data_IF_273485135124
#
_entry.id   IF_273485135124
#
_cell.length_a   1.000
_cell.length_b   1.000
_cell.length_c   1.000
_cell.angle_alpha   90.00
_cell.angle_beta   90.00
_cell.angle_gamma   90.00
#
_symmetry.space_group_name_H-M   'P 1'
#
loop_
_entity.id
_entity.type
_entity.pdbx_description
1 polymer ?
#
# COMPACT_ATOMS: atom_id res chain seq x y z
N UNK A 1 9.00 12.04 9.66
CA UNK A 1 8.25 11.11 10.22
C UNK A 1 9.24 9.61 9.36
N UNK A 2 9.46 8.60 10.46
CA UNK A 2 10.47 7.85 10.49
C UNK A 2 10.32 6.74 9.54
N UNK A 3 10.91 6.38 8.09
CA UNK A 3 10.55 4.79 7.62
C UNK A 3 10.85 3.72 8.27
N UNK A 4 9.88 3.01 8.61
CA UNK A 4 10.43 1.39 9.38
C UNK A 4 11.17 0.66 7.76
N UNK A 5 12.19 0.19 7.95
CA UNK A 5 12.73 -0.63 7.30
C UNK A 5 12.00 -2.36 7.60
N UNK A 6 11.94 -3.22 6.46
CA UNK A 6 11.11 -4.59 6.62
C UNK A 6 12.31 -5.45 7.15
N UNK A 7 12.07 -6.19 8.19
CA UNK A 7 12.57 -7.21 9.25
C UNK A 7 13.00 -8.58 7.97
N UNK A 8 14.61 -8.56 7.67
CA UNK A 8 15.12 -9.76 7.02
C UNK A 8 14.78 -11.23 7.49
N UNK A 9 13.58 -11.92 7.05
CA UNK A 9 13.81 -13.34 7.37
C UNK A 9 14.88 -14.12 6.98
N UNK A 10 15.01 -15.13 7.66
CA UNK A 10 16.33 -15.94 7.53
C UNK A 10 15.60 -17.19 7.14
N UNK A 11 15.72 -18.06 6.09
CA UNK A 11 15.45 -19.04 6.27
C UNK A 11 15.88 -20.37 7.03
N UNK A 12 15.35 -20.89 8.11
CA UNK A 12 15.82 -22.24 8.33
C UNK A 12 16.45 -23.31 7.99
N UNK A 13 17.80 -23.51 7.73
CA UNK A 13 17.89 -24.81 6.92
C UNK A 13 17.84 -26.26 7.47
N UNK A 14 16.92 -27.27 6.93
CA UNK A 14 17.09 -28.53 7.00
C UNK A 14 16.97 -29.56 5.97
N UNK A 15 18.10 -30.03 5.66
CA UNK A 15 18.07 -31.08 4.73
C UNK A 15 19.13 -32.22 5.20
N UNK A 16 18.29 -33.49 5.13
CA UNK A 16 19.39 -34.58 5.08
C UNK A 16 18.69 -35.80 4.30
N UNK A 17 19.33 -36.13 3.18
CA UNK A 17 19.01 -37.54 2.92
C UNK A 17 18.07 -38.39 1.94
N UNK A 18 18.32 -38.01 0.48
CA UNK A 18 18.70 -39.03 -0.31
C UNK A 18 17.21 -40.34 -0.52
N UNK A 19 16.65 -39.97 -2.05
CA UNK A 19 17.39 -41.46 -3.01
C UNK A 19 15.78 -41.39 -4.20
N UNK A 20 16.59 -41.16 -5.38
CA UNK A 20 16.73 -41.93 -6.67
C UNK A 20 16.33 -41.27 -7.85
N UNK A 21 17.18 -42.03 -8.91
CA UNK A 21 17.58 -41.56 -10.05
C UNK A 21 16.59 -41.09 -11.36
N UNK A 22 17.07 -39.75 -12.18
CA UNK A 22 16.52 -40.38 -13.00
C UNK A 22 16.92 -39.18 -13.71
N UNK A 23 18.51 -38.97 -14.22
CA UNK A 23 19.40 -37.99 -15.28
C UNK A 23 18.00 -38.00 -16.84
N UNK A 24 18.01 -36.29 -16.81
CA UNK A 24 17.22 -35.92 -18.18
C UNK A 24 17.23 -34.72 -18.00
N UNK A 25 17.84 -33.59 -18.66
CA UNK A 25 18.03 -32.67 -19.87
C UNK A 25 18.02 -31.17 -18.12
N UNK A 26 19.60 -31.10 -18.25
CA UNK A 26 19.90 -29.59 -17.37
C UNK A 26 19.55 -28.38 -18.07
N UNK A 27 18.43 -28.23 -18.00
CA UNK A 27 17.85 -26.70 -18.73
C UNK A 27 18.13 -26.05 -17.65
N UNK A 28 19.18 -24.59 -17.80
CA UNK A 28 19.45 -23.72 -16.76
C UNK A 28 18.16 -22.65 -16.91
N UNK A 29 16.96 -23.03 -16.37
CA UNK A 29 16.07 -22.36 -16.02
C UNK A 29 15.91 -22.02 -14.95
N UNK A 30 15.88 -20.93 -14.34
CA UNK A 30 15.35 -20.44 -13.23
C UNK A 30 13.96 -20.74 -13.32
N UNK A 31 13.36 -21.72 -12.47
CA UNK A 31 12.21 -21.73 -12.06
C UNK A 31 11.48 -20.57 -11.27
N UNK A 32 11.77 -19.54 -11.51
CA UNK A 32 11.37 -18.17 -11.08
C UNK A 32 10.90 -17.56 -11.81
N UNK A 33 9.17 -17.92 -11.97
CA UNK A 33 8.16 -16.88 -13.08
C UNK A 33 7.04 -17.52 -13.61
N UNK A 34 7.04 -18.83 -14.34
CA UNK A 34 5.99 -19.35 -14.88
C UNK A 34 4.56 -20.31 -14.02
N UNK A 35 5.10 -20.04 -12.68
CA UNK A 35 4.01 -21.10 -11.62
C UNK A 35 3.19 -20.12 -11.02
N UNK A 36 4.00 -18.75 -10.30
CA UNK A 36 3.15 -18.01 -9.52
C UNK A 36 1.79 -17.29 -10.25
N UNK A 37 0.50 -17.12 -9.94
CA UNK A 37 -0.07 -16.03 -10.13
C UNK A 37 0.23 -14.52 -9.66
N UNK A 38 -0.01 -13.96 -10.88
CA UNK A 38 -0.09 -12.27 -10.64
C UNK A 38 -0.79 -11.88 -9.34
N UNK A 39 -0.02 -11.18 -8.66
CA UNK A 39 -0.75 -10.08 -7.44
C UNK A 39 -1.58 -8.89 -8.28
N UNK A 40 -2.57 -8.10 -7.80
CA UNK A 40 -2.83 -7.07 -8.39
C UNK A 40 -3.39 -6.38 -6.93
N UNK A 41 -3.88 -4.95 -7.23
CA UNK A 41 -3.94 -3.76 -6.29
C UNK A 41 -5.03 -2.80 -6.47
N UNK A 42 -6.01 -2.80 -5.80
CA UNK A 42 -6.73 -1.49 -6.12
C UNK A 42 -7.11 -0.84 -4.94
N UNK A 43 -6.88 0.65 -5.33
CA UNK A 43 -7.46 1.53 -4.39
C UNK A 43 -8.25 2.65 -4.52
N UNK A 44 -9.05 2.81 -3.50
CA UNK A 44 -10.24 3.23 -3.75
C UNK A 44 -10.34 4.47 -2.51
N UNK A 45 -10.86 5.42 -2.55
CA UNK A 45 -10.54 6.48 -1.74
C UNK A 45 -11.90 7.49 -2.12
N UNK A 46 -12.58 7.69 -0.80
CA UNK A 46 -13.79 8.43 -0.69
C UNK A 46 -13.31 10.05 0.54
N UNK A 47 -13.55 10.93 -0.08
CA UNK A 47 -13.80 12.72 0.88
C UNK A 47 -15.01 12.81 1.02
N UNK A 48 -14.57 13.42 2.19
CA UNK A 48 -16.05 14.36 3.05
C UNK A 48 -15.27 15.66 2.98
N UNK A 49 -16.10 16.57 2.34
CA UNK A 49 -15.65 18.02 2.70
C UNK A 49 -16.29 18.91 4.08
N UNK A 50 -15.82 19.47 4.82
CA UNK A 50 -16.72 19.96 5.72
C UNK A 50 -16.06 21.64 6.17
N UNK A 51 -16.96 22.22 7.09
CA UNK A 51 -16.78 23.63 7.40
C UNK A 51 -16.64 24.76 6.44
N UNK A 52 -17.39 25.13 5.41
CA UNK A 52 -17.33 26.01 4.31
C UNK A 52 -17.31 26.84 5.36
N UNK A 53 -16.42 28.16 4.56
CA UNK A 53 -16.24 29.50 5.57
C UNK A 53 -15.80 30.32 4.50
N UNK A 54 -16.63 31.33 4.11
CA UNK A 54 -16.32 32.41 2.94
C UNK A 54 -14.71 33.27 3.55
N UNK A 55 -13.87 33.10 2.89
CA UNK A 55 -12.23 33.40 2.46
C UNK A 55 -12.34 34.60 0.95
N UNK A 56 -12.52 35.66 1.50
CA UNK A 56 -12.46 36.87 0.36
C UNK A 56 -13.58 36.53 -0.90
N UNK A 57 -14.54 36.08 -0.11
CA UNK A 57 -16.13 36.64 -1.22
C UNK A 57 -16.06 34.60 -1.84
N UNK A 58 -14.81 33.26 -1.20
CA UNK A 58 -15.12 32.63 -1.86
C UNK A 58 -15.51 31.27 -0.77
N UNK A 59 -16.31 30.22 -0.92
CA UNK A 59 -16.60 29.18 0.03
C UNK A 59 -15.35 28.08 0.00
N UNK A 60 -14.65 27.89 0.93
CA UNK A 60 -13.23 27.18 1.22
C UNK A 60 -14.01 26.31 1.69
N UNK A 61 -13.58 25.12 1.85
CA UNK A 61 -13.64 24.01 3.72
C UNK A 61 -12.44 23.55 3.91
N UNK A 62 -12.65 24.40 5.44
CA UNK A 62 -11.38 24.42 6.23
C UNK A 62 -11.85 23.19 6.97
N UNK A 63 -12.05 21.82 6.74
CA UNK A 63 -11.64 20.92 7.65
C UNK A 63 -12.33 19.74 6.57
N UNK A 64 -11.84 18.76 6.89
CA UNK A 64 -12.91 16.93 6.60
C UNK A 64 -12.52 15.82 6.76
N UNK A 65 -12.60 14.66 6.28
CA UNK A 65 -12.04 13.49 6.24
C UNK A 65 -12.19 12.39 5.02
N UNK A 66 -10.68 11.87 4.71
CA UNK A 66 -11.10 11.14 4.22
C UNK A 66 -10.57 9.69 4.52
N UNK A 67 -11.44 8.63 3.78
CA UNK A 67 -11.03 7.43 3.75
C UNK A 67 -10.25 6.67 2.66
N UNK A 68 -9.58 5.84 2.63
CA UNK A 68 -8.32 4.89 1.50
C UNK A 68 -8.55 3.61 1.88
N UNK A 69 -9.19 2.63 0.68
CA UNK A 69 -9.30 1.18 1.22
C UNK A 69 -8.03 1.01 0.32
N UNK A 70 -7.25 0.12 0.12
CA UNK A 70 -6.42 -0.73 -0.44
C UNK A 70 -6.82 -2.11 -0.46
N UNK A 71 -7.17 -2.47 -1.84
CA UNK A 71 -7.58 -3.98 -1.68
C UNK A 71 -6.67 -5.12 -2.21
N UNK A 72 -6.15 -5.84 -1.72
CA UNK A 72 -5.01 -7.00 -2.65
C UNK A 72 -6.04 -8.31 -2.98
N UNK A 73 -5.66 -8.77 -4.15
CA UNK A 73 -5.91 -10.12 -4.65
C UNK A 73 -5.35 -10.63 -5.86
N UNK A 74 -5.24 -11.75 -6.28
CA UNK A 74 -4.13 -12.52 -6.81
C UNK A 74 -3.61 -13.77 -6.08
N UNK A 75 -2.80 -14.07 -6.56
CA UNK A 75 -1.58 -14.87 -6.05
C UNK A 75 -1.45 -15.66 -4.76
N UNK A 76 -2.62 -16.55 -5.12
CA UNK A 76 -2.89 -17.76 -3.83
C UNK A 76 -3.53 -16.95 -2.82
N UNK A 77 -4.10 -16.13 -2.88
CA UNK A 77 -4.76 -16.00 -1.36
C UNK A 77 -5.92 -17.03 -1.14
N UNK A 78 -5.12 -17.85 -0.29
CA UNK A 78 -5.86 -19.01 0.47
C UNK A 78 -7.13 -17.98 1.27
N UNK A 79 -7.03 -17.32 1.69
CA UNK A 79 -8.19 -16.63 2.87
C UNK A 79 -8.92 -14.83 1.32
N UNK A 80 -8.82 -15.29 0.55
CA UNK A 80 -10.17 -13.96 -0.15
C UNK A 80 -8.71 -12.94 0.05
N UNK A 81 -9.45 -11.60 -0.80
CA UNK A 81 -9.22 -10.48 -0.75
C UNK A 81 -8.57 -9.79 0.90
N UNK A 82 -7.09 -9.26 0.74
CA UNK A 82 -7.23 -8.42 1.87
C UNK A 82 -7.39 -7.10 1.72
N UNK A 83 -7.53 -6.70 2.73
CA UNK A 83 -8.46 -5.20 2.48
C UNK A 83 -7.72 -4.19 3.46
N UNK A 84 -7.12 -3.33 3.37
CA UNK A 84 -6.15 -2.44 4.39
C UNK A 84 -7.08 -0.94 4.33
N UNK A 85 -7.87 -0.73 5.26
CA UNK A 85 -8.18 1.00 5.67
C UNK A 85 -7.43 1.62 6.10
N UNK A 86 -7.58 3.09 5.56
CA UNK A 86 -6.99 3.92 6.07
C UNK A 86 -7.92 5.45 6.40
N UNK A 87 -7.96 5.90 7.55
CA UNK A 87 -8.70 7.06 8.01
C UNK A 87 -8.04 8.24 8.07
N UNK A 88 -7.99 9.51 7.38
CA UNK A 88 -7.43 10.67 8.07
C UNK A 88 -8.71 11.73 8.08
N UNK A 89 -8.37 12.60 9.12
CA UNK A 89 -9.04 13.71 9.76
C UNK A 89 -8.02 15.30 9.09
N UNK A 90 -8.57 15.80 8.82
CA UNK A 90 -7.99 16.97 8.51
C UNK A 90 -8.34 18.45 8.75
N UNK A 91 -7.60 19.39 8.83
CA UNK A 91 -7.95 21.21 9.03
C UNK A 91 -7.29 22.18 8.34
N UNK A 92 -7.82 22.86 8.23
CA UNK A 92 -6.73 23.64 7.38
C UNK A 92 -7.09 24.97 8.37
N UNK A 93 -5.93 25.29 8.71
CA UNK A 93 -5.93 27.32 9.87
C UNK A 93 -5.02 27.46 8.59
N UNK A 94 -5.99 29.05 8.78
CA UNK A 94 -5.87 30.03 8.48
C UNK A 94 -4.07 30.81 8.81
N UNK A 95 -2.95 30.21 8.12
CA UNK A 95 -1.88 30.93 8.21
C UNK A 95 -1.64 31.85 7.26
N UNK A 96 -2.07 32.96 7.63
CA UNK A 96 -1.99 34.19 6.58
C UNK A 96 -0.07 34.30 6.84
N UNK A 97 0.50 34.14 5.39
CA UNK A 97 1.69 34.83 5.22
C UNK A 97 1.49 36.04 5.05
N UNK A 98 1.66 37.13 5.89
CA UNK A 98 1.34 38.05 5.58
C UNK A 98 3.03 38.61 5.90
N UNK A 99 3.62 38.40 4.46
CA UNK A 99 4.59 39.58 3.89
C UNK A 99 4.62 40.75 4.39
N UNK A 100 5.23 41.55 5.09
CA UNK A 100 5.24 42.83 5.37
C UNK A 100 5.19 43.78 4.29
N UNK A 101 4.42 44.65 4.43
CA UNK A 101 4.04 45.65 2.89
C UNK A 101 5.76 46.66 3.32
N UNK A 102 6.16 46.29 2.06
CA UNK A 102 8.09 47.14 2.09
C UNK A 102 7.51 48.54 2.31
#
# INVERSE_FOLDING_TARGET
MGRLAPLSEEPINEEDTKSSSKKGLLLNENPITWITPPTYWETTMESKMEDYRTVEGVMIAHSGQSIVSITRFGDNVKMGPSITRMEEKWTIDDATFNAPDS
#
